data_IF_001389176164
#
_entry.id   IF_001389176164
#
_cell.length_a   1.000
_cell.length_b   1.000
_cell.length_c   1.000
_cell.angle_alpha   90.00
_cell.angle_beta   90.00
_cell.angle_gamma   90.00
#
_symmetry.space_group_name_H-M   'P 1'
#
loop_
_entity.id
_entity.type
_entity.pdbx_description
1 polymer ?
#
# COMPACT_ATOMS: atom_id res chain seq x y z
N UNK A 1 -8.81 -1.39 10.03
CA UNK A 1 -9.11 -2.18 9.78
C UNK A 1 -9.48 -2.25 7.95
N UNK A 2 -8.56 -2.69 7.14
CA UNK A 2 -9.34 -2.36 5.64
C UNK A 2 -9.96 -3.41 5.73
N UNK A 3 -11.17 -3.97 6.26
CA UNK A 3 -12.30 -5.46 6.06
C UNK A 3 -13.31 -5.07 6.34
N UNK A 4 -13.82 -4.98 4.58
CA UNK A 4 -15.18 -4.39 4.50
C UNK A 4 -15.71 -3.11 4.29
N UNK A 5 -15.49 -2.47 3.08
CA UNK A 5 -15.82 -1.38 2.72
C UNK A 5 -15.69 -0.11 2.75
N UNK A 6 -14.46 0.30 2.70
CA UNK A 6 -13.95 1.38 2.57
C UNK A 6 -14.60 1.91 1.44
N UNK A 7 -13.94 3.64 1.10
CA UNK A 7 -14.43 4.15 -0.17
C UNK A 7 -13.02 3.90 -1.14
N UNK A 8 -13.81 2.86 -2.29
CA UNK A 8 -12.75 2.76 -3.12
C UNK A 8 -11.70 4.18 -3.77
N UNK A 9 -10.40 3.25 -4.01
CA UNK A 9 -9.29 4.65 -3.78
C UNK A 9 -9.68 5.14 -5.62
N UNK A 10 -10.09 6.31 -4.98
CA UNK A 10 -10.79 7.77 -6.13
C UNK A 10 -9.54 8.33 -7.09
N UNK A 11 -9.04 7.84 -8.12
CA UNK A 11 -8.32 8.61 -9.11
C UNK A 11 -8.71 9.41 -9.67
N UNK A 12 -7.59 10.59 -10.00
CA UNK A 12 -7.96 11.82 -10.88
C UNK A 12 -6.82 11.85 -11.81
N UNK A 13 -7.67 12.10 -12.94
CA UNK A 13 -6.43 12.09 -14.19
C UNK A 13 -6.02 14.28 -14.35
N UNK A 14 -4.83 14.29 -14.10
CA UNK A 14 -4.20 15.39 -14.40
C UNK A 14 -3.23 15.45 -15.17
N UNK A 15 -3.05 16.86 -16.08
CA UNK A 15 -2.56 17.09 -16.70
C UNK A 15 -0.80 16.85 -16.77
N UNK A 16 -0.33 16.28 -17.68
CA UNK A 16 1.37 16.40 -17.05
C UNK A 16 1.91 17.53 -17.91
N UNK A 17 3.21 17.86 -17.17
CA UNK A 17 4.23 19.11 -17.80
C UNK A 17 4.77 18.53 -19.27
N UNK A 18 4.40 17.44 -19.83
CA UNK A 18 5.15 17.20 -21.42
C UNK A 18 3.68 17.55 -22.48
N UNK A 19 2.54 17.15 -21.52
CA UNK A 19 1.37 17.98 -22.62
C UNK A 19 0.65 16.54 -22.98
N UNK A 20 0.88 15.26 -21.93
CA UNK A 20 0.15 14.22 -21.81
C UNK A 20 -0.74 14.00 -20.33
N UNK A 21 -1.05 13.00 -19.91
CA UNK A 21 -2.21 13.04 -18.80
C UNK A 21 -1.22 12.06 -17.59
N UNK A 22 -1.39 12.21 -16.62
CA UNK A 22 -1.31 11.41 -15.64
C UNK A 22 -2.34 10.94 -14.33
N UNK A 23 -2.50 9.84 -14.17
CA UNK A 23 -3.05 9.22 -12.79
C UNK A 23 -2.55 9.07 -11.88
N UNK A 24 -3.59 9.91 -10.68
CA UNK A 24 -3.17 9.96 -9.34
C UNK A 24 -4.20 9.36 -8.46
N UNK A 25 -3.70 9.19 -7.01
CA UNK A 25 -4.67 9.02 -5.98
C UNK A 25 -5.07 10.43 -5.74
N UNK A 26 -6.71 10.40 -5.69
CA UNK A 26 -7.15 12.02 -5.38
C UNK A 26 -7.12 12.62 -3.49
N UNK A 27 -6.80 10.81 -2.71
CA UNK A 27 -6.40 11.28 -1.34
C UNK A 27 -4.97 11.64 -1.17
N UNK A 28 -5.21 12.18 0.16
CA UNK A 28 -3.73 13.25 -0.09
C UNK A 28 -3.17 11.73 1.24
N UNK A 29 -2.01 12.04 0.73
CA UNK A 29 -1.34 11.33 1.84
C UNK A 29 -0.24 12.08 2.72
N UNK A 30 -0.78 10.74 3.82
CA UNK A 30 -0.20 11.37 5.18
C UNK A 30 1.13 11.71 5.65
N UNK A 31 1.22 12.39 6.46
CA UNK A 31 2.05 13.49 6.78
C UNK A 31 3.50 12.37 7.60
N UNK A 32 3.29 11.27 8.34
CA UNK A 32 4.10 10.14 8.48
C UNK A 32 4.40 9.12 8.08
N UNK A 33 4.36 9.40 6.41
CA UNK A 33 4.24 8.15 5.61
C UNK A 33 5.26 9.01 5.27
N UNK A 34 6.32 7.21 4.51
CA UNK A 34 7.10 7.60 3.09
C UNK A 34 6.39 8.50 1.86
N UNK A 35 6.44 9.46 2.13
CA UNK A 35 5.40 10.43 0.44
C UNK A 35 5.40 9.97 -0.64
N UNK A 36 7.08 9.91 -0.67
CA UNK A 36 8.12 9.77 -2.03
C UNK A 36 7.74 8.38 -2.66
N UNK A 37 7.94 6.78 -1.82
CA UNK A 37 8.13 6.00 -1.60
C UNK A 37 6.47 5.73 -2.25
N UNK A 38 5.14 6.33 -1.47
CA UNK A 38 3.87 5.84 -2.04
C UNK A 38 3.46 6.48 -3.27
N UNK A 39 4.02 7.91 -3.69
CA UNK A 39 3.73 8.54 -4.95
C UNK A 39 4.55 7.31 -6.05
N UNK A 40 5.50 6.87 -5.72
CA UNK A 40 6.29 6.06 -6.71
C UNK A 40 5.53 5.36 -7.34
N UNK A 41 5.34 4.50 -6.45
CA UNK A 41 3.88 3.32 -6.41
C UNK A 41 3.05 3.24 -7.15
N UNK A 42 2.24 4.36 -6.86
CA UNK A 42 0.78 4.90 -7.76
C UNK A 42 1.33 5.52 -8.70
N UNK A 43 2.15 6.37 -9.20
CA UNK A 43 2.86 6.92 -10.40
C UNK A 43 2.75 5.62 -11.29
N UNK A 44 3.69 5.31 -11.00
CA UNK A 44 4.20 3.49 -11.71
C UNK A 44 2.84 2.71 -11.92
N UNK A 45 2.28 2.89 -11.17
CA UNK A 45 0.97 1.15 -11.43
C UNK A 45 -0.39 2.09 -12.33
N UNK A 46 -0.43 3.31 -11.86
CA UNK A 46 -1.70 3.90 -12.62
C UNK A 46 -1.41 4.46 -13.69
N UNK A 47 -0.22 4.33 -14.50
CA UNK A 47 0.49 4.98 -15.53
C UNK A 47 1.39 4.04 -16.30
N UNK A 48 1.16 2.68 -16.40
CA UNK A 48 1.91 1.25 -16.88
C UNK A 48 1.37 1.63 -18.02
N UNK A 49 2.40 1.96 -19.04
CA UNK A 49 2.33 1.62 -20.91
C UNK A 49 2.36 0.57 -21.00
N UNK A 50 2.33 -0.03 -22.08
CA UNK A 50 2.11 -0.96 -22.98
C UNK A 50 3.67 -1.79 -22.56
N UNK A 51 4.83 -1.43 -22.13
CA UNK A 51 6.27 -2.01 -21.85
C UNK A 51 6.01 -3.00 -20.49
N UNK A 52 7.27 -3.83 -20.68
CA UNK A 52 7.00 -4.98 -19.68
C UNK A 52 7.11 -4.29 -18.26
N UNK A 53 5.44 -4.73 -17.90
CA UNK A 53 5.27 -4.81 -16.16
C UNK A 53 5.81 -5.28 -15.23
N UNK A 54 6.84 -6.85 -15.35
CA UNK A 54 7.93 -7.32 -14.86
C UNK A 54 8.93 -6.47 -14.28
N UNK A 55 9.43 -5.71 -14.60
CA UNK A 55 10.64 -4.97 -14.54
C UNK A 55 10.15 -4.00 -13.60
N UNK A 56 9.06 -2.81 -13.83
CA UNK A 56 8.31 -2.12 -12.77
C UNK A 56 7.92 -2.72 -11.83
N UNK A 57 6.99 -3.61 -11.47
CA UNK A 57 6.88 -4.62 -10.16
C UNK A 57 7.91 -4.84 -9.37
N UNK A 58 9.17 -5.34 -10.36
CA UNK A 58 10.48 -6.03 -9.43
C UNK A 58 11.31 -4.39 -9.04
N UNK A 59 11.31 -3.29 -9.68
CA UNK A 59 11.86 -2.11 -8.96
C UNK A 59 10.77 -1.57 -7.96
N UNK A 60 9.65 -2.14 -8.06
CA UNK A 60 8.53 -1.24 -7.10
C UNK A 60 8.73 -2.46 -5.86
N UNK A 61 8.80 -4.08 -6.21
CA UNK A 61 9.35 -4.65 -4.85
C UNK A 61 10.43 -4.00 -4.15
N UNK A 62 11.48 -4.05 -4.82
CA UNK A 62 12.95 -3.52 -4.24
C UNK A 62 12.87 -2.16 -3.76
N UNK A 63 11.89 -1.01 -4.23
CA UNK A 63 12.04 0.07 -3.50
C UNK A 63 12.05 -0.24 -2.38
N UNK A 64 10.28 -0.46 -2.01
CA UNK A 64 9.96 -1.32 -0.99
C UNK A 64 10.43 -1.89 0.18
N UNK A 65 11.24 -3.06 -0.43
CA UNK A 65 12.81 -3.80 0.27
C UNK A 65 13.46 -2.71 0.95
N UNK A 66 13.95 -1.68 0.22
CA UNK A 66 15.29 -1.13 0.89
C UNK A 66 14.61 -0.26 1.70
N UNK A 67 13.60 0.42 1.38
CA UNK A 67 13.10 0.93 2.63
C UNK A 67 12.81 0.27 3.96
N UNK A 68 12.30 -0.91 4.01
CA UNK A 68 12.20 -2.04 5.12
C UNK A 68 13.46 -1.94 5.50
N UNK A 69 14.38 -2.57 5.42
CA UNK A 69 16.05 -2.83 5.55
C UNK A 69 16.39 -1.68 5.75
N UNK A 70 16.57 -0.53 5.46
CA UNK A 70 17.35 0.50 5.58
C UNK A 70 17.14 1.07 7.21
N UNK A 71 15.92 0.17 7.97
CA UNK A 71 15.98 1.02 9.47
C UNK A 71 15.15 -0.90 10.34
N UNK A 72 16.35 -1.30 10.85
CA UNK A 72 15.76 -2.62 11.33
C UNK A 72 15.01 -2.23 12.74
N UNK A 73 14.65 -0.90 13.27
CA UNK A 73 13.27 -1.05 13.95
C UNK A 73 12.42 -0.55 13.27
N UNK A 74 12.12 0.07 12.02
CA UNK A 74 10.94 -0.54 11.55
C UNK A 74 10.78 -1.46 10.81
N UNK A 75 11.69 -2.49 10.58
CA UNK A 75 11.10 -3.94 10.04
C UNK A 75 10.85 -4.78 11.35
N UNK A 76 11.31 -4.82 12.35
CA UNK A 76 11.10 -4.95 14.26
C UNK A 76 9.81 -4.69 13.75
N UNK A 77 9.27 -3.41 14.13
CA UNK A 77 7.86 -2.72 14.16
C UNK A 77 6.72 -3.27 13.53
N UNK A 78 7.26 -3.59 11.66
CA UNK A 78 5.95 -3.99 11.02
C UNK A 78 5.77 -5.55 11.25
N UNK A 79 6.59 -6.35 11.67
CA UNK A 79 6.35 -7.86 11.74
C UNK A 79 6.18 -7.88 13.63
N UNK A 80 6.05 -7.06 14.27
CA UNK A 80 5.13 -6.86 15.19
C UNK A 80 3.76 -6.60 15.03
N UNK A 81 3.31 -5.24 14.30
CA UNK A 81 2.13 -5.13 13.68
C UNK A 81 1.62 -6.50 13.08
N UNK A 82 2.21 -6.72 11.95
CA UNK A 82 1.65 -7.97 11.03
C UNK A 82 1.27 -8.84 12.12
N UNK A 83 2.30 -9.22 13.34
CA UNK A 83 1.51 -10.46 14.22
C UNK A 83 0.14 -10.31 15.49
N UNK A 84 0.42 -8.81 15.52
CA UNK A 84 -0.94 -8.55 16.13
C UNK A 84 -2.32 -8.42 15.26
N UNK A 85 -2.07 -8.18 14.14
CA UNK A 85 -3.13 -8.21 12.72
C UNK A 85 -3.75 -9.70 13.04
N UNK A 86 -2.78 -10.58 12.70
CA UNK A 86 -3.04 -12.04 12.51
C UNK A 86 -3.53 -12.19 13.95
N UNK A 87 -3.08 -12.28 15.20
CA UNK A 87 -3.97 -12.40 16.43
C UNK A 87 -5.82 -11.77 16.07
N UNK A 88 -5.09 -10.36 16.23
CA UNK A 88 -7.36 -9.90 16.43
C UNK A 88 -8.18 -10.58 15.21
N UNK A 89 -7.10 -11.17 13.94
CA UNK A 89 -7.91 -12.28 13.32
C UNK A 89 -8.58 -13.25 13.60
N UNK A 90 -7.99 -14.47 14.18
CA UNK A 90 -8.05 -15.05 14.76
C UNK A 90 -9.00 -15.26 16.11
N UNK A 91 -8.79 -14.41 17.04
CA UNK A 91 -9.90 -13.93 17.94
C UNK A 91 -11.01 -13.67 18.01
N UNK A 92 -11.28 -13.37 16.39
CA UNK A 92 -12.87 -13.00 16.01
C UNK A 92 -13.28 -14.85 16.01
N UNK A 93 -13.10 -15.66 15.52
CA UNK A 93 -13.55 -17.11 15.60
C UNK A 93 -14.12 -17.76 16.68
N UNK A 94 -14.16 -17.20 17.57
CA UNK A 94 -14.22 -18.15 19.06
C UNK A 94 -15.51 -17.57 19.65
N UNK A 95 -16.82 -17.42 18.79
CA UNK A 95 -18.19 -16.72 19.78
C UNK A 95 -18.31 -18.43 19.60
N UNK A 96 -18.06 -18.96 20.11
CA UNK A 96 -18.44 -20.85 20.95
C UNK A 96 -20.53 -20.46 20.53
N UNK A 97 -20.36 -21.67 20.12
CA UNK A 97 -21.61 -21.97 19.95
C UNK A 97 -22.24 -22.14 21.19
N UNK A 98 -23.13 -21.61 22.03
CA UNK A 98 -24.10 -21.70 23.10
C UNK A 98 -24.69 -22.97 23.09
N UNK A 99 -24.33 -23.32 24.41
CA UNK A 99 -25.09 -24.34 25.05
C UNK A 99 -26.04 -23.85 25.59
N UNK A 100 -27.39 -24.33 25.52
CA UNK A 100 -28.91 -23.81 26.41
C UNK A 100 -29.44 -23.23 25.16
#
# INVERSE_FOLDING_TARGET
MMLHGGPSLEVEKKTSPDGGFIYQPKSSFRRYWNVDLWKNLFSKLLNVGPASDKEVLRNLRESFQDYMCSNPQLLKKLIELLAKQRASLYSGGLTFGSPF
#
